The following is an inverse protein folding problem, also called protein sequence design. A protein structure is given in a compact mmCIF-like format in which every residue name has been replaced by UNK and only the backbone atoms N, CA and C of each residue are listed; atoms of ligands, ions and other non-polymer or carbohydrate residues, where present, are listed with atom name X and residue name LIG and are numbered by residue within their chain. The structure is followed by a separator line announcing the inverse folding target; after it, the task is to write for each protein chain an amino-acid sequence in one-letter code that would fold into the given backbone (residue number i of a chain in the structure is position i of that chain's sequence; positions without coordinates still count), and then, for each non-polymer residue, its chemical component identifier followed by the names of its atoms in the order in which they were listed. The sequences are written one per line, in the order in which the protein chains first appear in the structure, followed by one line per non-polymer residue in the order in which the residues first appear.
data_IF_689040817047
#
_entry.id   IF_689040817047
#
_cell.length_a   1.000
_cell.length_b   1.000
_cell.length_c   1.000
_cell.angle_alpha   90.00
_cell.angle_beta   90.00
_cell.angle_gamma   90.00
#
_symmetry.space_group_name_H-M   'P 1'
#
loop_
_entity.id
_entity.type
_entity.pdbx_description
1 polymer ?
#
# COMPACT_ATOMS: atom_id res chain seq x y z
N UNK A 1 8.40 91.69 37.20
CA UNK A 1 7.31 91.20 37.64
C UNK A 1 7.58 90.04 36.79
N UNK A 2 7.99 88.66 37.59
CA UNK A 2 7.94 87.58 37.15
C UNK A 2 7.09 86.62 37.19
N UNK A 3 7.05 85.87 35.72
CA UNK A 3 5.71 85.73 34.92
C UNK A 3 5.70 83.97 35.59
N UNK A 4 5.85 84.11 37.01
CA UNK A 4 5.50 82.47 37.79
C UNK A 4 4.59 81.87 36.86
N UNK A 5 3.11 82.20 36.75
CA UNK A 5 1.99 81.55 36.16
C UNK A 5 1.96 80.90 35.07
N UNK A 6 3.22 81.45 33.97
CA UNK A 6 3.90 80.79 32.55
C UNK A 6 4.42 79.35 32.70
N UNK A 7 4.98 79.81 34.13
CA UNK A 7 6.57 78.81 34.50
C UNK A 7 5.65 77.54 35.05
N UNK A 8 4.50 77.57 35.90
CA UNK A 8 3.58 76.73 35.79
C UNK A 8 2.97 76.09 34.97
N UNK A 9 2.33 76.73 33.74
CA UNK A 9 1.59 76.30 32.49
C UNK A 9 2.55 75.49 32.12
N UNK A 10 3.67 75.77 31.97
CA UNK A 10 5.32 74.81 30.94
C UNK A 10 5.44 73.60 31.86
N UNK A 11 5.27 73.69 33.12
CA UNK A 11 5.63 72.54 34.29
C UNK A 11 4.38 71.53 33.92
N UNK A 12 2.49 71.83 33.97
CA UNK A 12 1.92 71.68 33.42
C UNK A 12 1.99 70.62 32.18
N UNK A 13 2.71 71.48 31.46
CA UNK A 13 2.07 71.31 29.80
C UNK A 13 3.53 69.56 29.90
N UNK A 14 4.63 70.09 30.57
CA UNK A 14 5.59 68.50 30.53
C UNK A 14 5.46 67.84 31.30
N UNK A 15 4.42 68.03 32.53
CA UNK A 15 3.95 66.85 33.08
C UNK A 15 2.89 66.08 32.31
N UNK A 16 1.74 66.41 31.35
CA UNK A 16 0.67 66.04 31.23
C UNK A 16 1.28 65.33 29.72
N UNK A 17 2.55 65.65 28.86
CA UNK A 17 3.17 64.96 27.54
C UNK A 17 3.85 63.50 27.87
N UNK A 18 4.14 63.85 29.77
CA UNK A 18 4.84 62.75 29.74
C UNK A 18 3.70 61.13 30.05
N UNK A 19 2.73 61.65 30.80
CA UNK A 19 1.83 60.40 30.98
C UNK A 19 0.63 59.99 29.92
N UNK A 20 0.97 60.49 28.61
CA UNK A 20 0.78 59.37 27.27
C UNK A 20 1.59 59.08 26.44
N UNK A 21 3.36 58.87 27.32
CA UNK A 21 3.63 57.60 26.63
C UNK A 21 3.30 56.77 27.10
N UNK A 22 2.91 56.12 25.85
CA UNK A 22 2.70 54.46 25.37
C UNK A 22 2.46 53.81 27.13
N UNK A 23 1.37 52.84 27.23
CA UNK A 23 0.52 52.12 27.77
C UNK A 23 1.17 51.36 26.49
N UNK A 24 2.37 51.18 25.39
CA UNK A 24 2.84 49.67 24.83
C UNK A 24 2.35 48.76 26.24
N UNK A 25 1.63 48.39 25.93
CA UNK A 25 1.22 46.69 26.74
C UNK A 25 2.26 46.13 26.22
N UNK A 26 3.41 46.08 27.31
CA UNK A 26 4.75 45.34 26.77
C UNK A 26 4.37 44.22 26.70
N UNK A 27 4.28 43.72 25.11
CA UNK A 27 3.93 42.23 24.85
C UNK A 27 5.38 42.09 25.04
N UNK A 28 5.19 41.51 26.54
CA UNK A 28 6.22 40.60 26.65
C UNK A 28 6.21 39.80 25.91
N UNK A 29 7.45 39.84 24.82
CA UNK A 29 8.31 38.67 23.86
C UNK A 29 9.05 38.19 24.88
N UNK A 30 8.53 37.84 26.30
CA UNK A 30 8.68 36.62 27.09
C UNK A 30 9.00 35.23 25.86
N UNK A 31 10.01 35.24 25.93
CA UNK A 31 10.25 33.51 25.00
C UNK A 31 9.51 32.54 25.75
N UNK A 32 8.31 32.37 25.13
CA UNK A 32 7.32 31.11 25.15
C UNK A 32 8.41 29.97 25.30
N UNK A 33 8.58 29.64 26.62
CA UNK A 33 9.58 28.44 27.02
C UNK A 33 8.48 27.32 26.38
N UNK A 34 8.53 25.96 25.39
CA UNK A 34 8.29 25.03 25.60
C UNK A 34 7.72 24.28 26.74
N UNK A 35 6.85 24.37 27.03
CA UNK A 35 6.57 23.53 28.41
C UNK A 35 6.80 21.99 28.44
N UNK A 36 7.25 21.35 29.63
CA UNK A 36 7.96 20.20 29.18
C UNK A 36 6.79 19.64 28.36
N UNK A 37 5.68 19.21 28.55
CA UNK A 37 4.43 18.62 28.66
C UNK A 37 4.42 18.51 26.98
N UNK A 38 4.28 19.95 25.94
CA UNK A 38 4.46 20.52 24.66
C UNK A 38 5.54 19.52 24.21
N UNK A 39 6.60 19.95 24.31
CA UNK A 39 7.68 19.09 24.44
C UNK A 39 7.60 17.62 24.28
N UNK A 40 6.93 16.72 24.93
CA UNK A 40 6.87 15.49 24.97
C UNK A 40 5.84 15.30 24.00
N UNK A 41 4.82 15.96 24.17
CA UNK A 41 3.63 15.75 22.66
C UNK A 41 4.07 16.11 21.78
N UNK A 42 4.81 16.70 21.40
CA UNK A 42 5.78 16.73 19.44
C UNK A 42 6.73 15.66 19.61
N UNK A 43 7.20 14.97 20.37
CA UNK A 43 8.17 13.73 20.44
C UNK A 43 7.21 12.56 20.16
N UNK A 44 6.10 12.55 21.01
CA UNK A 44 5.09 11.24 20.71
C UNK A 44 4.54 11.30 19.74
N UNK A 45 4.05 12.56 18.91
CA UNK A 45 3.55 12.83 17.62
C UNK A 45 4.59 12.55 16.42
N UNK A 46 5.42 12.29 16.51
CA UNK A 46 6.49 12.21 15.46
C UNK A 46 6.98 10.66 15.45
N UNK A 47 6.80 10.32 16.86
CA UNK A 47 6.99 8.27 16.87
C UNK A 47 6.08 8.37 16.74
N UNK A 48 4.79 8.32 16.85
CA UNK A 48 3.53 7.99 16.28
C UNK A 48 3.38 8.07 14.84
N UNK A 49 3.76 9.37 14.23
CA UNK A 49 3.75 9.40 12.51
C UNK A 49 4.80 8.58 11.91
N UNK A 50 6.08 7.91 12.18
CA UNK A 50 6.80 6.60 12.10
C UNK A 50 6.39 6.18 12.20
N UNK A 51 5.82 5.28 13.35
CA UNK A 51 5.23 3.84 13.70
C UNK A 51 3.99 3.62 12.58
N UNK A 52 3.04 4.92 12.22
CA UNK A 52 2.18 4.90 11.47
C UNK A 52 2.67 4.22 10.01
N UNK A 53 3.46 5.16 9.50
CA UNK A 53 3.72 4.88 8.06
C UNK A 53 4.81 3.68 8.14
N UNK A 54 5.83 3.39 9.36
CA UNK A 54 6.65 1.80 9.12
C UNK A 54 5.37 0.86 8.61
N UNK A 55 4.10 0.53 9.61
CA UNK A 55 2.94 -0.54 9.57
C UNK A 55 2.33 -0.05 8.23
N UNK A 56 2.01 1.08 7.77
CA UNK A 56 1.84 1.33 6.65
C UNK A 56 2.95 0.64 5.06
N UNK A 57 3.62 0.41 5.25
CA UNK A 57 4.77 0.51 4.50
C UNK A 57 4.67 -1.06 4.38
N UNK A 58 4.96 -1.81 5.89
CA UNK A 58 4.88 -2.99 6.26
C UNK A 58 4.06 -3.81 5.35
N UNK A 59 2.50 -3.00 5.39
CA UNK A 59 1.65 -4.23 5.06
C UNK A 59 1.90 -3.98 3.35
N UNK A 60 1.97 -2.80 2.49
CA UNK A 60 2.25 -2.65 1.70
C UNK A 60 2.74 -3.85 0.76
N UNK A 61 4.28 -3.94 1.39
CA UNK A 61 5.41 -5.00 1.23
C UNK A 61 4.95 -6.17 1.22
N UNK A 62 4.04 -6.37 2.07
CA UNK A 62 3.24 -7.87 2.31
C UNK A 62 2.55 -8.02 1.62
N UNK A 63 1.12 -7.22 0.87
CA UNK A 63 0.65 -6.92 -0.31
C UNK A 63 1.16 -7.66 -1.77
N UNK A 64 2.35 -6.73 -2.02
CA UNK A 64 2.94 -7.29 -2.99
C UNK A 64 3.63 -8.10 -3.32
N UNK A 65 4.34 -8.46 -2.15
CA UNK A 65 4.74 -9.98 -2.11
C UNK A 65 3.94 -11.37 -2.29
N UNK A 66 2.38 -11.22 -1.81
CA UNK A 66 1.30 -11.70 -2.01
C UNK A 66 1.01 -11.86 -3.52
N UNK A 67 0.47 -10.54 -4.30
CA UNK A 67 0.15 -10.67 -5.25
C UNK A 67 1.32 -11.20 -6.58
N UNK A 68 2.65 -10.98 -5.85
CA UNK A 68 3.77 -11.54 -7.18
C UNK A 68 3.59 -13.17 -6.92
N UNK A 69 3.50 -13.67 -5.94
CA UNK A 69 3.45 -15.39 -5.34
C UNK A 69 1.92 -15.33 -6.19
N UNK A 70 0.73 -14.98 -6.30
CA UNK A 70 -0.47 -15.43 -6.75
C UNK A 70 0.13 -15.35 -8.42
N UNK A 71 0.42 -14.43 -8.84
CA UNK A 71 1.06 -14.43 -10.45
C UNK A 71 1.93 -15.56 -10.47
N UNK A 72 2.94 -15.89 -9.48
CA UNK A 72 3.80 -17.12 -10.11
C UNK A 72 3.01 -18.09 -9.89
N UNK A 73 1.99 -18.45 -9.00
CA UNK A 73 1.11 -19.58 -9.36
C UNK A 73 0.22 -19.68 -10.37
N UNK A 74 -0.62 -18.42 -10.45
CA UNK A 74 -1.03 -18.51 -12.03
C UNK A 74 -0.71 -19.08 -13.17
N UNK A 75 0.85 -18.60 -13.12
CA UNK A 75 1.17 -19.03 -14.06
C UNK A 75 1.75 -20.99 -14.29
N UNK A 76 2.23 -20.97 -13.11
CA UNK A 76 2.33 -22.84 -12.48
C UNK A 76 0.78 -22.93 -13.44
N UNK A 77 -0.37 -22.63 -12.95
CA UNK A 77 -0.92 -23.55 -12.93
C UNK A 77 -1.77 -23.84 -14.21
N UNK A 78 -1.33 -22.58 -15.31
CA UNK A 78 -1.62 -22.18 -16.74
C UNK A 78 -0.64 -23.25 -17.60
N UNK A 79 0.93 -23.34 -17.18
CA UNK A 79 1.12 -24.72 -17.63
C UNK A 79 0.98 -25.60 -17.40
N UNK A 80 0.97 -26.02 -15.93
CA UNK A 80 0.08 -27.34 -15.81
C UNK A 80 -1.07 -27.58 -16.55
N UNK A 81 -2.16 -26.89 -17.13
CA UNK A 81 -2.94 -27.25 -17.51
C UNK A 81 -2.54 -27.54 -19.13
N UNK A 82 -2.01 -26.75 -19.92
CA UNK A 82 -1.62 -27.25 -21.15
C UNK A 82 -0.53 -28.08 -21.06
N UNK A 83 -0.01 -28.62 -20.12
CA UNK A 83 0.77 -29.84 -19.73
C UNK A 83 -0.50 -31.25 -19.94
N UNK A 84 -1.34 -31.03 -19.13
CA UNK A 84 -2.50 -32.01 -18.71
C UNK A 84 -3.34 -32.01 -20.29
N UNK A 85 -3.67 -30.91 -21.01
CA UNK A 85 -4.10 -31.18 -22.15
C UNK A 85 -3.41 -31.46 -23.11
N UNK A 86 -1.87 -31.48 -23.27
CA UNK A 86 -1.32 -32.12 -24.13
C UNK A 86 -1.14 -33.72 -24.13
N UNK A 87 -1.21 -34.47 -22.88
CA UNK A 87 -1.47 -35.11 -22.60
C UNK A 87 -2.32 -36.32 -22.48
N UNK A 88 -3.45 -35.37 -22.83
CA UNK A 88 -5.06 -35.63 -22.58
C UNK A 88 -4.98 -36.13 -23.96
N UNK A 89 -4.75 -35.05 -25.15
CA UNK A 89 -4.77 -35.24 -26.24
C UNK A 89 -4.03 -37.13 -27.01
N UNK A 90 -2.51 -36.98 -25.98
CA UNK A 90 -1.99 -37.63 -26.77
C UNK A 90 -2.62 -38.91 -26.11
N UNK A 91 -3.06 -39.65 -25.17
CA UNK A 91 -4.05 -40.55 -24.58
C UNK A 91 -4.98 -40.53 -25.66
N UNK A 92 -5.87 -39.69 -25.77
CA UNK A 92 -6.91 -39.67 -27.12
C UNK A 92 -6.33 -40.28 -28.20
N UNK A 93 -5.29 -39.91 -28.75
CA UNK A 93 -4.54 -40.80 -29.81
C UNK A 93 -4.13 -41.95 -29.90
N UNK A 94 -3.90 -42.40 -28.63
CA UNK A 94 -3.10 -43.34 -28.15
C UNK A 94 -4.08 -44.74 -28.31
N UNK A 95 -5.59 -43.71 -27.48
CA UNK A 95 -6.47 -44.84 -27.33
C UNK A 95 -7.76 -44.59 -28.69
N UNK A 96 -6.81 -44.33 -29.78
CA UNK A 96 -8.08 -44.24 -31.29
C UNK A 96 -7.98 -45.99 -31.27
N UNK A 97 -9.65 -45.42 -31.82
CA UNK A 97 -9.56 -47.29 -32.43
C UNK A 97 -8.56 -47.73 -33.22
N UNK A 98 -8.81 -46.47 -34.38
CA UNK A 98 -8.07 -46.57 -35.92
C UNK A 98 -7.12 -47.77 -35.25
N UNK A 99 -6.02 -46.46 -34.89
CA UNK A 99 -4.45 -46.85 -34.31
C UNK A 99 -4.27 -48.46 -33.26
N UNK A 100 -5.14 -48.54 -32.93
CA UNK A 100 -5.34 -50.07 -32.02
C UNK A 100 -5.55 -50.91 -32.75
N UNK A 101 -6.05 -50.99 -34.14
CA UNK A 101 -6.70 -51.91 -34.88
C UNK A 101 -5.93 -51.91 -35.99
N UNK A 102 -5.08 -50.45 -36.52
CA UNK A 102 -3.89 -50.92 -37.66
C UNK A 102 -2.59 -51.50 -36.79
N UNK A 103 -2.30 -51.31 -35.39
CA UNK A 103 -0.97 -51.83 -34.60
C UNK A 103 -1.09 -53.94 -34.71
N UNK A 104 -2.69 -54.25 -34.47
CA UNK A 104 -3.58 -55.13 -34.04
C UNK A 104 -2.80 -56.30 -35.20
N UNK A 105 -4.06 -56.02 -37.11
CA UNK A 105 -3.77 -56.22 -37.79
C UNK A 105 -1.78 -56.10 -38.80
N UNK A 106 -1.34 -54.66 -38.91
CA UNK A 106 -0.19 -54.47 -39.68
C UNK A 106 0.89 -55.29 -38.67
N UNK A 107 1.07 -55.28 -36.98
CA UNK A 107 2.49 -55.44 -36.41
C UNK A 107 2.56 -57.28 -35.53
N UNK A 108 0.95 -57.46 -34.97
CA UNK A 108 0.42 -58.46 -34.30
C UNK A 108 -0.32 -59.66 -35.59
N UNK A 109 -0.53 -59.27 -36.45
CA UNK A 109 -1.15 -60.40 -37.39
C UNK A 109 -2.41 -60.36 -36.66
N UNK A 110 -3.13 -59.86 -36.47
CA UNK A 110 -4.45 -60.57 -35.46
C UNK A 110 -5.67 -59.77 -36.73
N UNK A 111 -6.43 -61.31 -36.67
CA UNK A 111 -7.85 -60.53 -37.73
C UNK A 111 -9.51 -60.35 -36.77
N UNK A 112 -9.88 -58.91 -37.35
CA UNK A 112 -10.94 -58.98 -36.29
C UNK A 112 -12.23 -59.99 -36.67
N UNK A 113 -12.75 -60.43 -35.33
CA UNK A 113 -13.76 -61.30 -35.44
C UNK A 113 -15.50 -61.05 -35.59
N UNK A 114 -16.02 -60.40 -36.58
CA UNK A 114 -17.24 -59.61 -36.92
C UNK A 114 -18.02 -60.50 -35.94
N UNK A 115 -18.27 -62.04 -35.31
CA UNK A 115 -19.07 -62.02 -34.66
C UNK A 115 -18.73 -61.95 -32.90
N UNK A 116 -18.01 -61.56 -32.54
CA UNK A 116 -17.58 -60.82 -31.60
C UNK A 116 -17.26 -59.33 -30.99
N UNK A 117 -17.96 -58.37 -32.06
CA UNK A 117 -18.21 -57.42 -31.78
C UNK A 117 -19.35 -56.42 -31.12
N UNK A 118 -18.80 -55.75 -29.83
CA UNK A 118 -20.21 -55.54 -29.36
C UNK A 118 -20.12 -53.65 -29.67
N UNK A 119 -21.19 -53.65 -30.12
CA UNK A 119 -21.11 -51.99 -30.54
C UNK A 119 -21.51 -50.94 -29.03
N UNK A 120 -20.89 -50.39 -28.45
CA UNK A 120 -21.20 -49.85 -27.29
C UNK A 120 -21.77 -48.16 -27.86
N UNK A 121 -23.00 -47.82 -27.58
CA UNK A 121 -23.61 -46.43 -28.09
C UNK A 121 -23.33 -45.35 -26.68
N UNK A 122 -22.54 -44.66 -26.34
CA UNK A 122 -22.40 -43.75 -25.91
C UNK A 122 -23.48 -42.55 -25.38
#
# INVERSE_FOLDING_TARGET
MSNLARQLERKRIADHTQEQRTKTVRESSGRRRITIGERLLYFATILGLVFATYFIISTYASIYIVNKEIHTLERTIATQTTENEALNLQVTELSAPDRILKIAKDELGMELNDNNVKVVQN
#
